data_IF_946816383275
#
_entry.id   IF_946816383275
#
_cell.length_a   1.000
_cell.length_b   1.000
_cell.length_c   1.000
_cell.angle_alpha   90.00
_cell.angle_beta   90.00
_cell.angle_gamma   90.00
#
_symmetry.space_group_name_H-M   'P 1'
#
loop_
_entity.id
_entity.type
_entity.pdbx_description
1 polymer ?
#
# COMPACT_ATOMS: atom_id res chain seq x y z
N UNK A 1 -2.18 14.76 -0.58
CA UNK A 1 -2.76 13.44 -0.60
C UNK A 1 -2.33 12.23 -1.01
N UNK A 2 -1.18 11.20 -0.41
CA UNK A 2 -0.86 10.69 -1.48
C UNK A 2 -1.33 9.32 -1.92
N UNK A 3 -1.11 8.42 -2.88
CA UNK A 3 -1.70 7.25 -3.91
C UNK A 3 -1.13 6.80 -3.61
N UNK A 4 -2.17 5.13 -3.28
CA UNK A 4 -2.29 4.10 -3.15
C UNK A 4 -2.44 3.65 -3.75
N UNK A 5 -1.82 2.63 -4.54
CA UNK A 5 -2.14 1.24 -5.61
C UNK A 5 -1.68 0.00 -5.46
N UNK A 6 -2.31 -0.66 -5.62
CA UNK A 6 -1.73 -2.26 -5.62
C UNK A 6 -2.22 -3.25 -6.95
N UNK A 7 -1.77 -4.30 -6.82
CA UNK A 7 -1.82 -5.58 -7.67
C UNK A 7 -1.46 -6.79 -7.79
N UNK A 8 -2.64 -7.74 -8.02
CA UNK A 8 -2.37 -9.04 -8.05
C UNK A 8 -3.05 -9.73 -8.74
N UNK A 9 -2.06 -10.77 -9.03
CA UNK A 9 -2.61 -11.76 -10.99
C UNK A 9 -1.59 -12.87 -10.38
N UNK A 10 -2.23 -13.86 -10.97
CA UNK A 10 -1.50 -15.28 -10.93
C UNK A 10 -1.23 -15.82 -12.12
N UNK A 11 -1.38 -14.79 -13.31
CA UNK A 11 -1.16 -14.85 -14.62
C UNK A 11 -1.29 -13.53 -15.10
N UNK A 12 -0.18 -12.83 -15.01
CA UNK A 12 -0.30 -11.44 -15.51
C UNK A 12 0.13 -11.23 -17.02
N UNK A 13 -0.26 -10.41 -17.84
CA UNK A 13 0.02 -10.12 -19.08
C UNK A 13 0.50 -8.85 -19.46
N UNK A 14 1.36 -8.79 -20.76
CA UNK A 14 1.99 -7.50 -20.96
C UNK A 14 0.83 -6.48 -21.15
N UNK A 15 -0.39 -6.97 -21.65
CA UNK A 15 -1.25 -5.55 -21.62
C UNK A 15 -1.83 -4.87 -19.94
N UNK A 16 -1.78 -6.33 -19.20
CA UNK A 16 -1.81 -5.80 -17.61
C UNK A 16 -1.08 -5.10 -17.53
N UNK A 17 0.74 -4.94 -17.72
CA UNK A 17 1.66 -4.69 -17.38
C UNK A 17 1.49 -2.73 -18.00
N UNK A 18 0.89 -2.79 -19.21
CA UNK A 18 0.38 -1.45 -19.80
C UNK A 18 -0.37 -0.44 -19.13
N UNK A 19 -1.35 -1.39 -18.79
CA UNK A 19 -2.24 -0.46 -18.02
C UNK A 19 -1.76 -0.37 -16.62
N UNK A 20 -1.47 -1.06 -15.69
CA UNK A 20 -0.49 -0.91 -14.68
C UNK A 20 0.35 0.21 -14.56
N UNK A 21 1.08 0.24 -15.49
CA UNK A 21 2.16 1.76 -16.03
C UNK A 21 1.23 2.95 -15.91
N UNK A 22 -0.09 2.86 -16.67
CA UNK A 22 -0.83 4.03 -16.48
C UNK A 22 -1.49 4.51 -15.13
N UNK A 23 -2.26 3.35 -14.71
CA UNK A 23 -2.57 3.55 -13.22
C UNK A 23 -1.22 4.03 -12.74
N UNK A 24 -0.21 3.80 -12.50
CA UNK A 24 0.63 4.31 -11.77
C UNK A 24 0.94 5.69 -12.18
N UNK A 25 1.30 6.06 -13.29
CA UNK A 25 1.46 7.06 -13.84
C UNK A 25 -0.25 8.45 -13.50
N UNK A 26 -1.10 7.68 -13.35
CA UNK A 26 -2.29 8.68 -13.23
C UNK A 26 -2.60 8.53 -11.30
N UNK A 27 -1.64 8.36 -11.09
CA UNK A 27 -1.37 7.92 -9.56
C UNK A 27 -1.43 9.90 -9.17
N UNK A 28 -0.56 10.09 -9.69
CA UNK A 28 0.13 11.16 -9.50
C UNK A 28 -0.36 12.77 -9.47
N UNK A 29 -1.73 12.16 -10.40
CA UNK A 29 -2.75 13.55 -9.30
C UNK A 29 -2.34 13.56 -7.96
N UNK A 30 -2.11 12.67 -7.03
CA UNK A 30 -2.07 12.53 -5.43
C UNK A 30 -1.00 13.19 -4.95
N UNK A 31 -0.06 12.73 -5.47
CA UNK A 31 1.33 13.45 -5.25
C UNK A 31 2.66 13.01 -6.26
N UNK A 32 3.44 13.87 -6.13
CA UNK A 32 4.44 14.25 -7.05
C UNK A 32 5.70 14.17 -6.70
N UNK A 33 6.15 14.15 -5.56
CA UNK A 33 6.82 14.27 -4.28
C UNK A 33 8.18 13.50 -4.36
N UNK A 34 7.63 12.28 -4.52
CA UNK A 34 8.30 10.81 -4.07
C UNK A 34 7.38 9.52 -4.55
N UNK A 35 8.02 8.32 -5.16
CA UNK A 35 7.08 7.16 -5.74
C UNK A 35 7.90 6.31 -5.01
N UNK A 36 7.17 4.96 -4.57
CA UNK A 36 7.70 3.55 -4.22
C UNK A 36 6.85 2.66 -4.40
N UNK A 37 7.68 1.42 -4.56
CA UNK A 37 7.14 0.36 -4.84
C UNK A 37 7.73 -0.78 -4.26
N UNK A 38 6.46 -1.79 -3.80
CA UNK A 38 7.20 -3.27 -2.90
C UNK A 38 6.81 -4.30 -3.40
N UNK A 39 7.18 -5.40 -3.89
CA UNK A 39 6.75 -6.56 -4.47
C UNK A 39 7.55 -7.89 -4.33
N UNK A 40 6.47 -8.61 -4.36
CA UNK A 40 6.63 -9.95 -3.91
C UNK A 40 7.53 -10.71 -4.97
N UNK A 41 9.04 -11.44 -4.79
CA UNK A 41 10.46 -11.93 -5.78
C UNK A 41 9.74 -13.38 -5.66
N UNK A 42 9.09 -13.88 -4.70
CA UNK A 42 8.58 -15.60 -4.86
C UNK A 42 9.71 -16.28 -3.40
N UNK A 43 10.31 -15.08 -2.57
CA UNK A 43 10.69 -15.62 -1.55
C UNK A 43 10.80 -14.37 -0.19
N UNK A 44 10.62 -13.31 -0.68
CA UNK A 44 10.91 -11.96 -0.33
C UNK A 44 9.70 -10.76 -0.44
N UNK A 45 9.97 -9.88 -0.05
CA UNK A 45 9.29 -8.72 -0.48
C UNK A 45 10.53 -7.62 -0.75
N UNK A 46 10.70 -7.45 -2.27
CA UNK A 46 11.81 -6.26 -2.14
C UNK A 46 10.81 -4.86 -2.52
N UNK A 47 11.72 -3.32 -1.84
CA UNK A 47 11.58 -2.46 -1.65
C UNK A 47 12.47 -1.48 -2.74
N UNK A 48 11.86 -0.78 -3.49
CA UNK A 48 12.35 0.71 -4.02
C UNK A 48 11.83 1.92 -3.90
N UNK A 49 12.26 3.03 -3.79
CA UNK A 49 11.87 4.37 -3.40
C UNK A 49 12.95 5.33 -3.85
N UNK A 50 11.98 6.26 -4.58
CA UNK A 50 12.86 7.24 -5.87
C UNK A 50 12.11 8.89 -5.07
N UNK A 51 13.09 9.70 -5.07
CA UNK A 51 12.62 11.06 -4.78
C UNK A 51 11.52 11.74 -6.02
N UNK A 52 11.23 11.09 -6.72
CA UNK A 52 10.29 11.19 -8.03
C UNK A 52 9.29 11.27 -8.47
N UNK A 53 9.00 12.19 -9.38
CA UNK A 53 7.08 11.78 -9.94
C UNK A 53 7.20 10.34 -9.95
N UNK A 54 6.25 9.83 -10.04
CA UNK A 54 5.69 7.93 -10.36
C UNK A 54 6.48 8.06 -11.87
N UNK A 55 6.27 8.71 -12.96
CA UNK A 55 6.48 8.84 -14.45
C UNK A 55 8.17 8.99 -14.61
N UNK A 56 8.90 9.81 -13.72
CA UNK A 56 10.04 9.53 -13.63
C UNK A 56 10.83 7.98 -13.25
N UNK A 57 10.36 7.80 -11.96
CA UNK A 57 10.44 6.89 -11.32
C UNK A 57 10.84 5.72 -11.99
N UNK A 58 9.40 5.38 -13.07
CA UNK A 58 8.90 4.07 -13.90
C UNK A 58 10.08 4.38 -15.00
N UNK A 59 10.84 4.96 -14.91
CA UNK A 59 12.23 5.25 -16.13
C UNK A 59 13.62 4.50 -15.82
N UNK A 60 13.77 4.35 -14.55
CA UNK A 60 14.62 3.81 -13.46
C UNK A 60 13.68 2.37 -13.12
N UNK A 61 12.65 2.41 -13.03
CA UNK A 61 11.66 0.88 -12.57
C UNK A 61 11.52 0.44 -13.68
N UNK A 62 11.58 -1.53 -13.59
CA UNK A 62 11.04 -2.01 -14.53
C UNK A 62 9.51 -2.62 -13.98
N UNK A 63 8.51 -2.83 -14.41
CA UNK A 63 7.20 -3.59 -13.92
C UNK A 63 7.52 -4.92 -14.14
N UNK A 64 9.09 -5.12 -15.15
CA UNK A 64 9.26 -6.48 -15.17
C UNK A 64 9.60 -7.48 -14.17
N UNK A 65 10.75 -6.42 -13.12
CA UNK A 65 11.19 -7.24 -12.31
C UNK A 65 10.41 -7.50 -11.06
N UNK A 66 8.78 -7.44 -11.04
CA UNK A 66 8.30 -7.50 -10.17
C UNK A 66 7.16 -9.14 -10.29
N UNK A 67 7.34 -9.48 -11.40
CA UNK A 67 6.86 -10.75 -12.19
C UNK A 67 7.74 -12.11 -11.61
N UNK A 68 7.22 -12.86 -11.01
CA UNK A 68 7.66 -14.32 -10.51
C UNK A 68 6.79 -15.40 -11.21
N UNK A 69 7.11 -16.72 -11.77
CA UNK A 69 6.06 -17.67 -12.13
C UNK A 69 4.87 -16.82 -12.94
N UNK A 70 5.00 -16.52 -13.48
CA UNK A 70 3.60 -15.32 -14.21
C UNK A 70 3.11 -14.65 -13.55
N UNK A 71 3.06 -14.74 -12.26
CA UNK A 71 2.40 -14.07 -11.20
C UNK A 71 3.44 -12.39 -10.85
N UNK A 72 2.37 -11.71 -10.00
CA UNK A 72 2.62 -10.37 -9.85
C UNK A 72 1.99 -10.05 -8.18
N UNK A 73 2.37 -9.50 -7.51
CA UNK A 73 1.67 -9.41 -6.41
C UNK A 73 3.15 -8.32 -5.91
N UNK A 74 1.89 -7.05 -5.84
CA UNK A 74 3.25 -5.37 -6.44
C UNK A 74 2.02 -4.33 -5.62
N UNK A 75 2.95 -3.37 -4.68
CA UNK A 75 2.35 -2.09 -3.84
C UNK A 75 2.91 -0.92 -4.35
N UNK A 76 2.29 0.13 -4.68
CA UNK A 76 3.12 1.60 -4.94
C UNK A 76 2.63 2.53 -4.17
N UNK A 77 3.12 3.64 -4.00
CA UNK A 77 2.77 5.02 -3.17
C UNK A 77 3.50 5.63 -3.86
N UNK A 78 2.50 6.74 -4.29
CA UNK A 78 2.71 8.51 -4.61
C UNK A 78 3.12 9.17 -3.46
N UNK A 79 3.63 10.10 -3.76
CA UNK A 79 3.85 10.85 -2.79
C UNK A 79 3.37 12.43 -2.55
N UNK A 80 2.58 12.97 -1.96
CA UNK A 80 2.89 14.14 -1.66
C UNK A 80 2.88 14.69 -0.19
N UNK A 81 4.34 15.50 -0.37
CA UNK A 81 5.05 15.85 1.01
C UNK A 81 4.50 17.37 1.70
N UNK A 82 3.98 17.51 2.42
CA UNK A 82 3.85 18.64 3.26
C UNK A 82 4.92 18.91 4.15
N UNK A 83 6.04 18.03 4.70
CA UNK A 83 7.13 18.07 5.78
C UNK A 83 8.48 17.30 5.26
N UNK A 84 8.91 16.98 5.70
CA UNK A 84 10.75 16.36 5.03
C UNK A 84 10.08 15.02 4.36
N UNK A 85 10.85 15.10 3.39
CA UNK A 85 10.57 13.66 2.34
C UNK A 85 11.79 12.71 2.58
N UNK A 86 12.42 12.65 3.53
CA UNK A 86 13.27 11.49 4.44
C UNK A 86 12.80 10.24 4.51
N UNK A 87 11.47 9.93 4.50
CA UNK A 87 11.08 8.64 5.33
C UNK A 87 9.97 8.21 4.11
N UNK A 88 10.33 7.86 2.88
CA UNK A 88 8.93 7.06 1.54
C UNK A 88 8.41 5.85 2.29
N UNK A 89 7.30 5.86 1.72
CA UNK A 89 6.64 5.02 1.60
C UNK A 89 6.89 3.77 0.10
N UNK A 90 7.34 2.37 0.41
CA UNK A 90 6.20 1.50 1.13
C UNK A 90 7.58 1.15 2.20
N UNK A 91 6.65 1.06 3.80
CA UNK A 91 7.63 1.05 4.77
C UNK A 91 7.53 -0.84 4.85
N UNK A 92 8.57 -1.51 5.44
CA UNK A 92 9.14 -2.93 5.04
C UNK A 92 9.53 -3.25 6.63
N UNK A 93 8.83 -4.02 7.24
CA UNK A 93 8.84 -4.68 8.77
C UNK A 93 8.77 -5.62 8.51
N UNK A 94 9.97 -7.01 9.05
CA UNK A 94 9.51 -8.52 9.13
C UNK A 94 8.98 -8.77 7.86
N UNK A 95 9.47 -8.46 6.56
CA UNK A 95 9.00 -9.29 5.34
C UNK A 95 7.64 -8.83 5.27
N UNK A 96 6.76 -7.70 5.79
CA UNK A 96 5.77 -6.76 5.47
C UNK A 96 5.94 -6.00 5.20
N UNK A 97 5.47 -5.03 3.97
CA UNK A 97 5.43 -4.26 3.72
C UNK A 97 3.74 -3.36 3.36
N UNK A 98 3.83 -2.13 3.59
CA UNK A 98 2.63 -1.04 4.30
C UNK A 98 2.69 -0.06 2.78
N UNK A 99 1.94 0.57 1.89
CA UNK A 99 1.62 1.61 1.66
C UNK A 99 0.37 2.19 1.93
N UNK A 100 0.26 3.43 2.43
CA UNK A 100 -0.89 4.01 3.35
C UNK A 100 -1.36 5.13 3.06
N UNK A 101 -2.46 5.79 2.72
CA UNK A 101 -2.73 7.32 2.84
C UNK A 101 -3.50 7.68 3.60
N UNK A 102 -3.48 8.54 4.38
CA UNK A 102 -4.16 8.94 5.46
C UNK A 102 -3.46 9.64 6.90
N UNK A 103 -3.25 9.91 8.57
CA UNK A 103 -2.90 10.11 8.97
C UNK A 103 -3.63 9.02 10.20
N UNK A 104 -1.88 7.95 10.40
CA UNK A 104 -2.24 7.37 12.28
C UNK A 104 -2.61 8.36 13.07
N UNK A 105 -1.24 9.47 13.43
CA UNK A 105 -1.31 9.94 14.90
C UNK A 105 -0.95 11.54 14.33
N UNK A 106 -1.38 12.75 14.92
CA UNK A 106 -0.69 13.94 14.92
C UNK A 106 0.20 14.22 15.96
N UNK A 107 0.51 13.40 17.00
CA UNK A 107 1.73 13.47 17.52
C UNK A 107 3.07 13.11 17.46
N UNK A 108 4.07 13.97 17.77
CA UNK A 108 5.45 13.86 17.25
C UNK A 108 5.90 12.60 17.66
N UNK A 109 6.79 11.71 16.49
CA UNK A 109 7.12 10.71 16.48
C UNK A 109 7.81 10.22 18.21
N UNK A 110 8.77 11.49 18.61
CA UNK A 110 9.55 10.87 19.74
C UNK A 110 8.42 10.63 21.17
N UNK A 111 7.14 11.05 20.77
CA UNK A 111 6.00 10.36 21.87
C UNK A 111 4.94 8.79 21.65
N UNK A 112 5.81 8.61 20.31
CA UNK A 112 5.08 7.05 19.69
C UNK A 112 5.26 5.81 20.24
N UNK A 113 6.55 5.86 21.08
CA UNK A 113 6.27 4.55 22.23
C UNK A 113 5.66 4.88 23.22
N UNK A 114 5.91 6.14 23.85
CA UNK A 114 5.19 6.71 24.80
C UNK A 114 2.97 6.35 25.25
N UNK A 115 2.56 6.70 23.96
CA UNK A 115 1.60 6.76 23.65
C UNK A 115 1.20 5.65 23.29
N UNK A 116 1.34 5.10 22.55
CA UNK A 116 0.99 3.45 21.65
C UNK A 116 1.91 2.69 21.94
N UNK A 117 2.80 2.41 22.44
CA UNK A 117 3.86 1.01 22.85
C UNK A 117 4.73 0.59 21.77
N UNK A 118 4.21 1.30 20.18
CA UNK A 118 5.80 1.23 19.55
C UNK A 118 6.53 1.81 19.34
N UNK A 119 7.65 1.01 19.27
CA UNK A 119 9.02 1.67 18.65
C UNK A 119 9.15 1.52 17.52
N UNK A 120 9.09 2.95 16.62
CA UNK A 120 9.14 3.13 15.20
C UNK A 120 10.81 3.18 14.39
N UNK A 121 11.09 3.10 13.66
CA UNK A 121 12.37 3.76 13.27
C UNK A 121 12.65 4.72 11.91
N UNK A 122 11.25 5.11 11.39
CA UNK A 122 11.10 6.31 10.68
C UNK A 122 10.17 7.00 11.63
N UNK A 123 9.79 8.46 11.13
CA UNK A 123 9.08 9.36 11.40
C UNK A 123 7.72 9.59 10.76
N UNK A 124 7.61 8.40 10.03
CA UNK A 124 6.69 7.58 9.17
C UNK A 124 5.18 7.60 10.09
N UNK A 125 3.97 7.80 10.30
CA UNK A 125 3.16 7.39 11.06
C UNK A 125 2.51 6.07 10.65
N UNK A 126 2.63 5.76 9.30
CA UNK A 126 2.72 4.47 8.48
C UNK A 126 3.22 3.34 9.07
N UNK A 127 4.27 3.61 10.05
CA UNK A 127 4.92 2.75 10.61
C UNK A 127 4.07 2.09 11.82
N UNK A 128 3.57 2.95 12.87
CA UNK A 128 2.52 2.63 13.55
C UNK A 128 1.39 2.10 13.23
N UNK A 129 0.92 2.12 12.19
CA UNK A 129 0.16 1.11 11.52
C UNK A 129 0.41 -0.45 11.61
N UNK A 130 1.97 -0.10 10.69
CA UNK A 130 2.48 -1.71 10.38
C UNK A 130 2.83 -2.77 11.97
N UNK A 131 3.23 -1.64 12.46
CA UNK A 131 3.60 -2.53 13.83
C UNK A 131 2.22 -2.89 14.65
N UNK A 132 1.44 -2.35 14.86
CA UNK A 132 0.25 -2.47 15.45
C UNK A 132 -0.34 -3.86 14.78
N UNK A 133 -0.46 -3.94 13.30
CA UNK A 133 -0.76 -5.17 12.74
C UNK A 133 0.35 -6.17 12.75
N UNK A 134 1.51 -6.07 13.18
CA UNK A 134 2.05 -7.34 12.96
C UNK A 134 2.29 -7.67 14.66
N UNK A 135 1.80 -6.90 15.56
CA UNK A 135 1.65 -7.35 16.78
C UNK A 135 0.46 -7.64 17.13
N UNK A 136 -0.62 -7.92 16.07
CA UNK A 136 -2.07 -8.38 16.02
C UNK A 136 -2.65 -7.69 16.78
N UNK A 137 -2.65 -6.24 17.00
CA UNK A 137 -3.27 -5.21 17.78
C UNK A 137 -4.52 -4.63 16.85
N UNK A 138 -5.75 -4.70 17.08
CA UNK A 138 -7.07 -4.26 16.39
C UNK A 138 -6.63 -1.86 15.99
N UNK A 139 -6.17 -2.11 14.95
CA UNK A 139 -5.86 -0.31 14.41
C UNK A 139 -7.03 0.22 14.52
N UNK A 140 -8.53 -0.27 14.74
CA UNK A 140 -9.30 0.76 15.03
C UNK A 140 -9.47 1.08 16.53
N UNK A 141 -9.24 0.27 17.83
CA UNK A 141 -8.87 0.33 18.88
C UNK A 141 -7.82 1.44 19.05
N UNK A 142 -6.52 0.71 18.59
CA UNK A 142 -5.28 1.29 18.65
C UNK A 142 -5.09 3.34 18.44
N UNK A 143 -6.16 3.20 17.23
CA UNK A 143 -5.84 4.47 17.20
C UNK A 143 -7.40 5.43 15.86
N UNK A 144 -8.10 5.58 17.22
CA UNK A 144 -9.81 5.72 17.21
C UNK A 144 -9.46 6.87 16.19
N UNK A 145 -9.01 7.62 16.21
CA UNK A 145 -9.13 9.08 15.64
C UNK A 145 -8.38 8.80 14.05
N UNK A 146 -7.65 8.01 13.84
CA UNK A 146 -6.54 7.37 12.33
C UNK A 146 -7.61 7.88 10.96
N UNK A 147 -7.19 8.53 10.03
CA UNK A 147 -7.54 8.10 8.57
C UNK A 147 -6.88 6.91 7.93
N UNK A 148 -7.13 6.20 7.35
CA UNK A 148 -6.81 4.54 6.87
C UNK A 148 -7.15 4.37 5.49
N UNK A 149 -6.69 4.45 4.51
CA UNK A 149 -6.46 3.60 3.42
C UNK A 149 -5.15 3.09 3.04
N UNK A 150 -4.95 1.40 3.16
CA UNK A 150 -3.98 1.13 3.21
C UNK A 150 -3.70 -0.20 2.29
N UNK A 151 -3.08 -0.91 1.75
CA UNK A 151 -2.33 -2.07 1.58
C UNK A 151 -1.69 -2.39 1.82
N UNK A 152 -1.46 -3.94 2.39
CA UNK A 152 -0.35 -4.33 3.12
C UNK A 152 0.11 -5.85 2.01
N UNK A 153 1.17 -6.05 2.00
CA UNK A 153 1.84 -6.92 1.08
C UNK A 153 2.53 -7.77 1.76
N UNK A 154 2.25 -9.44 1.88
CA UNK A 154 2.67 -10.20 3.31
C UNK A 154 3.70 -11.15 3.10
N UNK A 155 3.96 -11.95 3.74
CA UNK A 155 5.43 -12.53 3.40
C UNK A 155 5.23 -13.60 2.38
N UNK A 156 3.94 -14.18 2.39
CA UNK A 156 2.98 -15.22 0.80
C UNK A 156 2.92 -14.13 -0.10
N UNK A 157 3.20 -12.75 -0.65
CA UNK A 157 2.61 -12.17 -1.54
C UNK A 157 1.52 -12.05 -1.81
N UNK A 158 0.41 -11.56 -0.66
CA UNK A 158 -1.17 -11.70 -0.83
C UNK A 158 -1.03 -9.99 -0.10
N UNK A 159 -1.90 -9.37 -1.00
CA UNK A 159 -2.46 -7.99 -0.64
C UNK A 159 -3.95 -8.08 -0.08
N UNK A 160 -3.56 -7.30 1.60
CA UNK A 160 -4.51 -7.32 2.19
C UNK A 160 -4.73 -5.42 1.95
N UNK A 161 -6.37 -5.30 1.48
CA UNK A 161 -6.38 -4.08 1.78
C UNK A 161 -7.22 -3.57 2.83
N UNK A 162 -7.18 -2.39 3.31
CA UNK A 162 -7.80 -2.26 4.45
C UNK A 162 -7.99 -0.30 4.36
N UNK A 163 -9.20 -0.34 4.96
CA UNK A 163 -9.28 1.08 4.86
C UNK A 163 -10.69 1.22 5.86
N UNK A 164 -10.67 2.57 6.77
CA UNK A 164 -12.02 3.40 7.36
C UNK A 164 -12.60 4.16 6.48
N UNK A 165 -13.84 4.86 7.06
CA UNK A 165 -15.06 5.41 6.83
C UNK A 165 -14.45 7.00 6.06
N UNK A 166 -13.06 7.43 6.62
CA UNK A 166 -12.01 8.33 5.89
C UNK A 166 -11.58 8.65 4.78
N UNK A 167 -11.10 7.79 4.78
CA UNK A 167 -10.42 7.49 3.77
C UNK A 167 -10.76 6.89 2.13
N UNK A 168 -11.06 6.83 1.09
CA UNK A 168 -11.22 6.09 0.03
C UNK A 168 -9.97 4.95 0.12
N UNK A 169 -10.46 3.58 -1.33
CA UNK A 169 -9.56 3.01 -1.48
C UNK A 169 -10.94 1.80 -2.31
N UNK A 170 -10.15 1.75 -3.37
CA UNK A 170 -11.49 1.37 -4.91
C UNK A 170 -10.53 0.05 -5.29
N UNK A 171 -11.20 -0.79 -5.59
CA UNK A 171 -10.88 -2.08 -6.16
C UNK A 171 -11.33 -2.11 -7.60
N UNK A 172 -10.68 -2.63 -8.87
CA UNK A 172 -10.97 -2.99 -10.12
C UNK A 172 -10.69 -4.64 -10.63
N UNK A 173 -10.86 -4.55 -11.37
CA UNK A 173 -10.48 -6.13 -12.32
C UNK A 173 -9.45 -5.75 -13.51
N UNK A 174 -8.49 -6.35 -12.98
CA UNK A 174 -7.41 -5.99 -14.44
C UNK A 174 -6.93 -7.30 -15.02
N UNK A 175 -7.33 -7.71 -16.33
CA UNK A 175 -6.95 -9.27 -16.81
C UNK A 175 -7.63 -9.96 -15.96
N UNK A 176 -6.89 -11.16 -15.05
CA UNK A 176 -7.18 -12.44 -14.39
C UNK A 176 -6.85 -11.94 -13.06
N UNK A 177 -6.57 -10.66 -12.81
CA UNK A 177 -5.77 -10.12 -11.77
C UNK A 177 -6.94 -9.20 -10.70
N UNK A 178 -6.92 -8.50 -9.23
CA UNK A 178 -7.16 -7.43 -9.11
C UNK A 178 -6.25 -6.59 -8.80
N UNK A 179 -6.85 -4.62 -9.45
CA UNK A 179 -6.24 -3.58 -8.88
C UNK A 179 -7.00 -2.95 -8.06
N UNK A 180 -6.09 -2.09 -7.05
CA UNK A 180 -6.29 -1.08 -6.10
C UNK A 180 -6.04 -0.48 -6.31
N UNK A 181 -6.93 1.10 -6.00
CA UNK A 181 -6.16 2.15 -6.00
C UNK A 181 -6.97 3.68 -5.33
N UNK A 182 -6.17 4.50 -4.56
CA UNK A 182 -7.44 5.55 -3.75
C UNK A 182 -8.45 6.17 -4.40
N UNK A 183 -8.69 6.55 -5.47
CA UNK A 183 -9.55 6.88 -6.25
C UNK A 183 -9.88 5.84 -7.66
N UNK A 184 -11.52 5.69 -7.57
CA UNK A 184 -12.43 5.37 -9.27
C UNK A 184 -11.59 5.97 -10.21
N UNK A 185 -11.51 6.67 -10.33
CA UNK A 185 -10.68 7.91 -11.22
C UNK A 185 -9.62 7.29 -12.19
N UNK A 186 -8.71 6.92 -11.28
CA UNK A 186 -7.61 6.95 -11.70
C UNK A 186 -7.20 5.37 -12.31
N UNK A 187 -8.58 4.26 -11.78
CA UNK A 187 -8.83 2.85 -12.53
C UNK A 187 -9.63 2.83 -13.70
N UNK A 188 -10.40 4.27 -13.69
CA UNK A 188 -11.68 4.45 -14.94
C UNK A 188 -10.49 4.58 -16.17
N UNK A 189 -9.61 6.23 -15.73
CA UNK A 189 -9.08 6.90 -16.96
C UNK A 189 -8.44 5.34 -17.44
N UNK A 190 -7.27 4.53 -16.94
CA UNK A 190 -6.96 3.42 -17.32
C UNK A 190 -7.20 2.82 -17.69
N UNK A 191 -8.80 2.16 -18.22
CA UNK A 191 -9.42 1.36 -18.85
C UNK A 191 -9.70 -0.24 -17.67
N UNK A 192 -9.68 0.08 -16.23
CA UNK A 192 -9.79 -0.61 -15.66
C UNK A 192 -11.36 -0.94 -15.49
N UNK A 193 -12.30 -2.61 -15.52
CA UNK A 193 -13.49 -3.15 -15.40
C UNK A 193 -13.95 -3.00 -13.85
N UNK A 194 -14.99 -3.29 -13.67
CA UNK A 194 -16.12 -3.30 -12.31
C UNK A 194 -15.09 -3.34 -11.12
N UNK A 195 -14.98 -1.54 -11.34
CA UNK A 195 -14.53 -0.93 -10.13
C UNK A 195 -15.78 -0.36 -9.19
N UNK A 196 -15.53 -1.13 -8.18
CA UNK A 196 -15.90 -1.07 -6.92
C UNK A 196 -14.96 -0.54 -5.67
N UNK A 197 -15.83 0.67 -4.46
CA UNK A 197 -15.56 0.85 -3.37
C UNK A 197 -15.40 0.05 -2.47
N UNK A 198 -13.96 -0.20 -1.99
CA UNK A 198 -13.59 -1.02 -0.58
C UNK A 198 -14.76 -0.94 0.41
N UNK A 199 -15.06 -1.98 0.63
CA UNK A 199 -16.10 -1.98 2.09
C UNK A 199 -14.88 -1.73 2.91
N UNK A 200 -15.84 -1.08 4.13
CA UNK A 200 -14.89 -0.61 5.45
C UNK A 200 -14.41 -1.60 6.35
N UNK A 201 -13.66 -1.48 7.26
CA UNK A 201 -13.05 -2.59 8.12
C UNK A 201 -14.55 -3.68 8.74
N UNK A 202 -15.39 -3.65 8.89
CA UNK A 202 -16.69 -4.15 9.40
C UNK A 202 -16.57 -5.78 8.98
N UNK A 203 -15.91 -5.55 7.80
CA UNK A 203 -15.92 -6.99 6.75
C UNK A 203 -14.41 -8.21 6.92
N UNK A 204 -13.59 -7.16 7.91
CA UNK A 204 -12.43 -7.92 8.61
C UNK A 204 -13.03 -8.40 9.77
N UNK A 205 -13.75 -9.85 9.59
CA UNK A 205 -13.99 -10.50 10.61
C UNK A 205 -12.99 -11.26 11.25
N UNK A 206 -13.42 -11.67 12.38
CA UNK A 206 -12.18 -12.11 13.45
C UNK A 206 -11.82 -13.65 12.61
N UNK A 207 -11.69 -14.22 11.62
CA UNK A 207 -10.53 -15.24 11.25
C UNK A 207 -9.47 -14.81 10.00
N UNK A 208 -9.62 -13.45 9.83
CA UNK A 208 -8.28 -12.95 9.05
C UNK A 208 -7.48 -12.58 10.16
N UNK A 209 -7.61 -11.72 11.43
CA UNK A 209 -6.32 -11.20 12.50
C UNK A 209 -6.37 -12.85 13.06
N UNK A 210 -6.76 -13.87 13.20
CA UNK A 210 -6.23 -15.66 13.78
C UNK A 210 -5.16 -15.91 12.74
N UNK A 211 -5.05 -15.23 11.47
CA UNK A 211 -3.48 -15.73 10.35
C UNK A 211 -2.85 -14.74 10.54
N UNK A 212 -2.83 -13.99 11.34
CA UNK A 212 -1.29 -12.70 11.45
C UNK A 212 -0.84 -13.44 12.40
N UNK A 213 -1.38 -14.26 13.87
CA UNK A 213 -0.82 -14.85 14.75
C UNK A 213 0.13 -16.11 14.99
N UNK A 214 0.00 -16.96 13.64
CA UNK A 214 0.97 -17.89 13.39
C UNK A 214 1.87 -17.77 12.33
N UNK A 215 2.38 -16.81 12.07
CA UNK A 215 3.57 -16.27 11.13
C UNK A 215 4.90 -15.68 12.08
N UNK A 216 4.54 -16.01 13.40
CA UNK A 216 5.99 -16.43 14.37
C UNK A 216 6.81 -17.47 14.37
#
# INVERSE_FOLDING_TARGET
MCGVIGFCSDKVSFDDLKILKRILIASQIRGKHASGFAWYDGSKIQVSSYALPMEDALKQFSLKQCIYNHSIAFIAHTRYSTSSIKFHQPILIDNTAIVHNGVISQSSPKNWRALYGYSCETENDSELLLRCILQGDDPKKQFPEASIAALILTPNGEIKPMRNAKRPLWRGQLGSGIVYASTWHILSEAGVEHIQKKKIFEDLQRRDMRQWGDIV
#
